data_IF_638303718253
#
_entry.id   IF_638303718253
#
_cell.length_a   1.000
_cell.length_b   1.000
_cell.length_c   1.000
_cell.angle_alpha   90.00
_cell.angle_beta   90.00
_cell.angle_gamma   90.00
#
_symmetry.space_group_name_H-M   'P 1'
#
loop_
_entity.id
_entity.type
_entity.pdbx_description
1 polymer ?
#
# COMPACT_ATOMS: atom_id res chain seq x y z
N UNK A 1 -5.37 -26.59 7.60
CA UNK A 1 -5.45 -25.68 6.89
C UNK A 1 -6.79 -25.64 5.82
N UNK A 2 -7.45 -26.62 5.50
CA UNK A 2 -8.16 -26.48 4.86
C UNK A 2 -10.08 -26.28 5.71
N UNK A 3 -10.18 -26.41 7.08
CA UNK A 3 -11.25 -25.96 7.94
C UNK A 3 -10.83 -24.57 7.75
N UNK A 4 -9.84 -23.87 8.17
CA UNK A 4 -9.58 -22.36 8.36
C UNK A 4 -9.77 -21.47 7.39
N UNK A 5 -9.36 -21.98 5.85
CA UNK A 5 -9.43 -21.33 4.56
C UNK A 5 -11.38 -21.57 4.66
N UNK A 6 -11.79 -22.67 4.58
CA UNK A 6 -13.12 -22.64 4.86
C UNK A 6 -13.88 -21.20 5.02
N UNK A 7 -13.85 -21.78 6.23
CA UNK A 7 -14.15 -20.56 7.18
C UNK A 7 -14.45 -19.56 6.91
N UNK A 8 -12.62 -18.81 6.39
CA UNK A 8 -12.01 -17.74 5.83
C UNK A 8 -13.13 -17.26 4.65
N UNK A 9 -13.34 -18.24 3.58
CA UNK A 9 -14.03 -18.04 2.34
C UNK A 9 -15.58 -17.63 3.05
N UNK A 10 -16.18 -18.75 3.84
CA UNK A 10 -17.95 -18.87 4.23
C UNK A 10 -17.61 -17.06 4.50
N UNK A 11 -17.17 -16.57 5.54
CA UNK A 11 -17.26 -15.67 6.25
C UNK A 11 -16.68 -14.11 5.74
N UNK A 12 -16.34 -14.39 4.33
CA UNK A 12 -16.12 -13.17 3.27
C UNK A 12 -16.71 -13.07 2.39
N UNK A 13 -17.87 -13.46 1.99
CA UNK A 13 -18.64 -13.44 0.36
C UNK A 13 -18.71 -11.94 -0.07
N UNK A 14 -18.16 -12.28 -1.03
CA UNK A 14 -17.58 -10.41 -2.34
C UNK A 14 -17.70 -10.64 -3.29
N UNK A 15 -19.33 -10.12 -4.09
CA UNK A 15 -18.96 -9.99 -4.91
C UNK A 15 -18.34 -9.24 -6.53
N UNK A 16 -17.46 -8.93 -5.11
CA UNK A 16 -16.32 -8.47 -6.41
C UNK A 16 -15.47 -10.19 -6.92
N UNK A 17 -15.73 -11.05 -6.39
CA UNK A 17 -15.08 -12.10 -6.72
C UNK A 17 -15.85 -12.98 -8.22
N UNK A 18 -16.93 -12.13 -8.24
CA UNK A 18 -18.02 -13.12 -8.37
C UNK A 18 -18.07 -11.68 -10.13
N UNK A 19 -17.74 -10.74 -10.09
CA UNK A 19 -17.40 -9.55 -11.15
C UNK A 19 -15.89 -9.22 -11.46
N UNK A 20 -15.19 -10.62 -11.11
CA UNK A 20 -13.85 -10.33 -11.92
C UNK A 20 -13.69 -11.09 -13.16
N UNK A 21 -13.02 -10.32 -13.84
CA UNK A 21 -12.56 -10.58 -15.12
C UNK A 21 -12.11 -11.53 -15.76
N UNK A 22 -11.85 -12.68 -14.88
CA UNK A 22 -11.68 -14.29 -15.08
C UNK A 22 -10.53 -14.87 -14.08
N UNK A 23 -10.21 -16.01 -14.34
CA UNK A 23 -9.12 -16.92 -13.14
C UNK A 23 -8.39 -16.54 -12.93
N UNK A 24 -7.58 -15.67 -13.48
CA UNK A 24 -6.19 -14.89 -13.14
C UNK A 24 -6.60 -13.98 -12.02
N UNK A 25 -7.43 -12.63 -12.25
CA UNK A 25 -7.68 -12.01 -11.35
C UNK A 25 -7.63 -12.74 -9.85
N UNK A 26 -9.09 -13.60 -10.28
CA UNK A 26 -9.31 -14.47 -8.74
C UNK A 26 -8.19 -14.58 -8.07
N UNK A 27 -6.87 -15.16 -9.06
CA UNK A 27 -6.18 -16.19 -8.20
C UNK A 27 -5.11 -15.12 -7.38
N UNK A 28 -4.85 -13.58 -8.28
CA UNK A 28 -4.08 -12.59 -7.56
C UNK A 28 -4.55 -11.56 -6.66
N UNK A 29 -6.61 -11.58 -7.05
CA UNK A 29 -7.08 -10.60 -6.01
C UNK A 29 -7.93 -11.25 -5.01
N UNK A 30 -8.11 -12.64 -4.95
CA UNK A 30 -8.78 -13.27 -4.07
C UNK A 30 -8.67 -12.47 -2.44
N UNK A 31 -7.74 -12.91 -2.16
CA UNK A 31 -7.60 -12.52 -0.54
C UNK A 31 -7.18 -10.52 -0.20
N UNK A 32 -7.44 -9.97 -1.13
CA UNK A 32 -7.20 -8.38 -1.56
C UNK A 32 -8.23 -7.73 -1.38
N UNK A 33 -9.74 -8.34 -2.16
CA UNK A 33 -11.08 -8.00 -2.08
C UNK A 33 -11.50 -8.92 -0.43
N UNK A 34 -11.37 -10.23 -0.45
CA UNK A 34 -11.94 -10.58 0.61
C UNK A 34 -11.56 -9.38 2.01
N UNK A 35 -10.40 -8.87 2.19
CA UNK A 35 -9.83 -8.00 3.25
C UNK A 35 -10.46 -6.59 2.77
N UNK A 36 -10.26 -6.23 1.51
CA UNK A 36 -11.24 -5.07 1.54
C UNK A 36 -12.98 -5.24 1.75
N UNK A 37 -13.64 -5.71 1.51
CA UNK A 37 -14.86 -6.63 2.03
C UNK A 37 -15.00 -6.05 3.54
N UNK A 38 -13.81 -6.80 4.13
CA UNK A 38 -14.30 -6.60 5.70
C UNK A 38 -13.67 -5.28 6.11
N UNK A 39 -12.79 -4.18 5.44
CA UNK A 39 -12.45 -3.02 5.90
C UNK A 39 -13.59 -1.95 5.56
N UNK A 40 -14.85 -2.71 4.85
CA UNK A 40 -15.97 -2.07 4.39
C UNK A 40 -15.43 -1.04 3.09
N UNK A 41 -15.07 -1.29 2.33
CA UNK A 41 -13.94 -0.75 0.74
C UNK A 41 -14.43 -1.19 -0.35
N UNK A 42 -15.01 -2.45 -0.16
CA UNK A 42 -16.00 -2.83 -1.46
C UNK A 42 -16.62 -2.09 -1.38
N UNK A 43 -16.75 -2.06 -3.22
CA UNK A 43 -17.18 -1.08 -4.24
C UNK A 43 -18.49 -1.63 -4.55
N UNK A 44 -18.43 -3.37 -5.33
CA UNK A 44 -18.82 -4.01 -5.96
C UNK A 44 -20.12 -4.67 -5.19
N UNK A 45 -20.10 -4.78 -3.94
CA UNK A 45 -21.57 -5.31 -2.72
C UNK A 45 -22.73 -4.59 -2.77
N UNK A 46 -23.73 -4.52 -3.15
CA UNK A 46 -24.86 -3.91 -2.87
C UNK A 46 -25.85 -4.11 -2.40
N UNK A 47 -25.74 -5.29 -1.13
CA UNK A 47 -26.62 -5.50 -0.21
C UNK A 47 -26.72 -4.81 0.27
N UNK A 48 -28.28 -4.45 0.76
CA UNK A 48 -28.93 -3.69 1.66
C UNK A 48 -27.98 -3.69 3.76
N UNK A 49 -27.69 -4.53 3.91
CA UNK A 49 -26.70 -4.76 4.99
C UNK A 49 -25.30 -4.43 5.02
N UNK A 50 -24.87 -4.83 4.07
CA UNK A 50 -23.38 -4.70 3.46
C UNK A 50 -22.72 -2.63 3.20
N UNK A 51 -24.29 -2.15 2.88
CA UNK A 51 -24.08 -0.64 2.74
C UNK A 51 -24.71 -0.04 3.78
N UNK A 52 -25.42 -0.53 4.79
CA UNK A 52 -25.66 -0.60 5.92
C UNK A 52 -24.30 -0.20 6.62
N UNK A 53 -23.40 -1.71 6.87
CA UNK A 53 -22.15 -1.48 7.47
C UNK A 53 -21.11 -0.84 7.05
N UNK A 54 -20.81 -0.77 5.02
CA UNK A 54 -19.75 0.18 4.79
C UNK A 54 -19.89 1.13 5.31
N UNK A 55 -20.94 1.93 4.81
CA UNK A 55 -21.63 3.26 5.27
C UNK A 55 -21.00 3.85 6.62
N UNK A 56 -21.71 2.95 7.94
CA UNK A 56 -21.55 2.82 9.06
C UNK A 56 -19.52 2.82 9.52
N UNK A 57 -19.07 2.30 8.84
CA UNK A 57 -17.28 2.52 9.28
C UNK A 57 -16.76 3.88 8.65
N UNK A 58 -17.16 3.88 7.08
CA UNK A 58 -16.95 5.16 7.08
C UNK A 58 -17.29 6.21 7.12
N UNK A 59 -18.41 6.39 8.19
CA UNK A 59 -18.86 7.46 8.81
C UNK A 59 -17.89 7.51 9.83
N UNK A 60 -17.47 6.40 10.63
CA UNK A 60 -16.70 5.95 11.99
C UNK A 60 -15.36 6.23 11.61
N UNK A 61 -14.60 5.91 10.87
CA UNK A 61 -13.35 6.15 10.26
C UNK A 61 -13.51 8.20 10.03
N UNK A 62 -14.26 8.28 8.94
CA UNK A 62 -14.34 9.63 8.77
C UNK A 62 -14.48 11.20 10.26
N UNK A 63 -15.27 10.35 11.33
CA UNK A 63 -15.47 11.50 12.70
C UNK A 63 -14.20 10.94 13.33
N UNK A 64 -13.44 10.11 13.26
CA UNK A 64 -12.03 9.35 14.12
C UNK A 64 -11.16 10.35 13.39
N UNK A 65 -10.77 10.76 12.04
CA UNK A 65 -9.84 11.35 11.64
C UNK A 65 -9.91 12.96 11.79
N UNK A 66 -11.75 13.54 12.34
CA UNK A 66 -12.21 14.60 12.32
C UNK A 66 -11.56 15.01 13.85
N UNK A 67 -12.00 13.92 15.09
CA UNK A 67 -11.34 14.05 16.40
C UNK A 67 -9.93 13.96 16.32
N UNK A 68 -9.13 13.73 15.20
CA UNK A 68 -7.71 14.38 15.82
C UNK A 68 -6.90 15.70 15.04
N UNK A 69 -7.84 16.03 14.35
CA UNK A 69 -7.71 16.67 13.57
C UNK A 69 -8.35 18.30 14.91
N UNK A 70 -9.47 17.80 15.06
CA UNK A 70 -9.52 18.76 16.63
C UNK A 70 -8.66 18.70 17.83
N UNK A 71 -8.01 17.68 18.05
CA UNK A 71 -7.22 17.20 19.01
C UNK A 71 -5.77 18.27 18.48
N UNK A 72 -5.37 18.26 17.13
CA UNK A 72 -3.90 18.70 17.08
C UNK A 72 -4.25 20.43 16.87
N UNK A 73 -6.18 20.78 17.22
CA UNK A 73 -6.25 22.65 16.82
C UNK A 73 -6.32 22.77 18.01
N UNK A 74 -6.72 22.21 19.38
CA UNK A 74 -7.48 22.74 20.49
C UNK A 74 -6.51 22.50 21.78
N UNK A 75 -5.51 21.47 21.88
CA UNK A 75 -4.82 20.87 22.68
C UNK A 75 -3.46 21.69 22.75
N UNK A 76 -2.64 22.20 23.92
CA UNK A 76 -1.61 22.72 23.92
C UNK A 76 -0.90 21.04 24.03
N UNK A 77 -0.41 21.08 22.53
CA UNK A 77 0.47 19.96 22.62
C UNK A 77 1.90 19.71 22.62
N UNK A 78 2.22 18.85 22.96
CA UNK A 78 3.83 18.97 23.85
C UNK A 78 4.63 18.55 22.41
N UNK A 79 6.32 18.42 21.96
CA UNK A 79 6.66 18.73 20.78
C UNK A 79 6.23 17.01 20.42
N UNK A 80 6.47 15.97 20.87
CA UNK A 80 6.00 14.76 21.03
C UNK A 80 4.64 14.01 20.40
N UNK A 81 3.89 14.59 20.59
CA UNK A 81 2.26 14.81 20.15
C UNK A 81 1.84 15.67 19.09
N UNK A 82 3.18 16.65 19.07
CA UNK A 82 2.69 17.55 17.68
C UNK A 82 2.96 16.58 16.88
N UNK A 83 4.63 15.74 16.64
CA UNK A 83 5.05 14.96 15.94
C UNK A 83 4.18 14.17 15.55
N UNK A 84 2.94 13.62 16.52
CA UNK A 84 2.16 12.01 16.38
C UNK A 84 1.09 12.69 15.19
N UNK A 85 0.60 14.45 15.85
CA UNK A 85 -0.51 14.06 15.30
C UNK A 85 -0.14 14.90 13.65
N UNK A 86 0.93 15.37 13.14
CA UNK A 86 1.70 15.58 11.91
C UNK A 86 1.47 14.40 11.05
N UNK A 87 2.57 13.35 12.23
CA UNK A 87 2.13 12.15 10.74
C UNK A 87 0.92 11.47 10.62
N UNK A 88 -0.09 11.55 12.02
CA UNK A 88 -1.18 10.38 11.36
C UNK A 88 -2.03 11.98 9.96
N UNK A 89 -2.59 13.18 10.32
CA UNK A 89 -2.86 13.95 9.77
C UNK A 89 -2.29 13.74 7.95
N UNK A 90 -1.03 13.80 7.59
CA UNK A 90 0.27 13.08 6.71
C UNK A 90 -0.43 12.14 5.95
N UNK A 91 -0.72 11.11 6.67
CA UNK A 91 -1.32 9.82 6.44
C UNK A 91 -2.74 9.72 5.84
N UNK A 92 -3.80 10.60 6.58
CA UNK A 92 -5.02 10.37 6.04
C UNK A 92 -5.41 11.11 4.43
N UNK A 93 -4.22 12.60 4.70
CA UNK A 93 -4.51 13.46 3.74
C UNK A 93 -3.67 12.63 2.24
N UNK A 94 -2.71 11.81 2.38
CA UNK A 94 -2.58 10.63 1.00
C UNK A 94 -3.31 9.63 0.76
N UNK A 95 -3.99 9.14 1.85
CA UNK A 95 -4.72 8.19 1.58
C UNK A 95 -6.30 8.89 0.67
N UNK A 96 -6.91 9.97 1.30
CA UNK A 96 -7.51 10.86 0.47
C UNK A 96 -7.52 10.84 -0.52
N UNK A 97 -5.97 11.58 -0.89
CA UNK A 97 -5.51 11.73 -2.23
C UNK A 97 -5.89 11.16 -3.42
N UNK A 98 -4.78 10.19 -2.51
CA UNK A 98 -5.15 8.53 -3.17
C UNK A 98 -6.86 7.76 -3.39
N UNK A 99 -7.22 7.80 -2.65
CA UNK A 99 -8.81 7.62 -2.97
C UNK A 99 -9.52 8.15 -3.99
N UNK A 100 -9.11 9.54 -3.94
CA UNK A 100 -9.87 10.15 -4.70
C UNK A 100 -8.79 9.95 -5.99
N UNK A 101 -7.97 9.95 -6.43
CA UNK A 101 -6.93 9.71 -7.85
C UNK A 101 -7.73 8.24 -8.18
N UNK A 102 -7.92 7.33 -7.36
CA UNK A 102 -8.54 5.71 -7.81
C UNK A 102 -10.02 6.11 -8.26
N UNK A 103 -11.25 7.07 -7.87
CA UNK A 103 -12.24 7.05 -8.20
C UNK A 103 -12.43 7.96 -9.23
N UNK A 104 -11.29 8.64 -9.47
CA UNK A 104 -11.25 9.75 -10.86
C UNK A 104 -11.06 9.03 -11.95
N UNK A 105 -10.16 7.56 -11.94
CA UNK A 105 -9.77 6.70 -12.99
C UNK A 105 -9.73 5.63 -12.85
N UNK A 106 -11.19 5.44 -12.07
CA UNK A 106 -11.52 3.84 -12.19
C UNK A 106 -11.74 3.17 -13.25
N UNK A 107 -12.05 3.61 -13.97
CA UNK A 107 -12.31 3.13 -15.74
C UNK A 107 -10.71 2.90 -16.05
N UNK A 108 -9.79 3.10 -15.70
CA UNK A 108 -8.38 3.12 -16.20
C UNK A 108 -7.96 1.52 -15.65
N UNK A 109 -7.90 1.80 -14.02
CA UNK A 109 -7.31 0.92 -13.31
C UNK A 109 -9.02 -0.56 -13.66
N UNK A 110 -10.36 -0.45 -13.78
CA UNK A 110 -11.06 -0.95 -14.36
C UNK A 110 -10.39 -1.58 -15.89
N UNK A 111 -10.03 -1.45 -16.91
CA UNK A 111 -9.56 -1.67 -17.97
C UNK A 111 -7.95 -2.95 -17.84
N UNK A 112 -7.42 -1.98 -16.70
CA UNK A 112 -6.22 -3.08 -16.47
C UNK A 112 -6.61 -4.47 -15.79
N UNK A 113 -7.83 -4.17 -15.04
CA UNK A 113 -8.04 -5.54 -14.53
C UNK A 113 -8.05 -6.36 -15.74
N UNK A 114 -9.29 -5.92 -16.71
CA UNK A 114 -9.53 -6.92 -17.71
C UNK A 114 -8.54 -7.70 -18.67
N UNK A 115 -7.47 -6.56 -18.53
CA UNK A 115 -6.55 -7.27 -19.71
C UNK A 115 -5.46 -8.15 -19.31
N UNK A 116 -5.83 -8.49 -17.91
CA UNK A 116 -4.94 -10.42 -17.31
C UNK A 116 -5.55 -10.93 -18.41
N UNK A 117 -7.15 -11.43 -18.61
CA UNK A 117 -7.74 -12.27 -19.47
C UNK A 117 -7.82 -12.07 -20.87
N UNK A 118 -6.65 -11.29 -21.35
CA UNK A 118 -6.44 -11.21 -22.60
C UNK A 118 -6.06 -12.64 -23.24
N UNK A 119 -6.91 -12.86 -24.68
CA UNK A 119 -6.49 -13.86 -25.35
C UNK A 119 -5.46 -14.22 -25.54
N UNK A 120 -4.48 -13.02 -25.78
CA UNK A 120 -2.76 -13.43 -25.98
C UNK A 120 -2.11 -13.51 -24.70
N UNK A 121 -2.73 -13.97 -23.45
CA UNK A 121 -1.94 -14.35 -22.19
C UNK A 121 -2.19 -15.47 -22.18
N UNK A 122 -1.04 -16.09 -22.88
CA UNK A 122 -0.83 -17.88 -22.42
C UNK A 122 -0.47 -18.59 -21.46
N UNK A 123 -1.39 -19.20 -20.77
CA UNK A 123 -0.75 -19.86 -19.90
C UNK A 123 -0.63 -21.11 -19.86
N UNK A 124 -0.96 -21.72 -21.36
CA UNK A 124 -1.30 -23.24 -21.50
C UNK A 124 0.13 -24.63 -21.44
N UNK A 125 1.36 -23.70 -21.34
CA UNK A 125 2.41 -24.45 -20.76
C UNK A 125 2.65 -24.44 -19.22
N UNK A 126 3.32 -25.41 -18.90
CA UNK A 126 3.17 -25.78 -17.51
C UNK A 126 4.74 -24.95 -16.77
N UNK A 127 5.31 -24.50 -18.06
CA UNK A 127 7.01 -23.47 -17.40
C UNK A 127 6.25 -22.04 -17.42
N UNK A 128 5.09 -21.85 -18.23
CA UNK A 128 4.20 -20.22 -18.12
C UNK A 128 3.54 -20.13 -16.52
N UNK A 129 3.16 -21.61 -16.81
CA UNK A 129 2.09 -21.83 -15.34
C UNK A 129 2.93 -21.78 -14.08
N UNK A 130 4.12 -22.23 -14.40
CA UNK A 130 5.12 -21.59 -13.43
C UNK A 130 5.73 -20.25 -12.67
N UNK A 131 5.70 -19.68 -13.72
CA UNK A 131 5.95 -18.26 -13.73
C UNK A 131 4.94 -17.16 -12.97
N UNK A 132 3.38 -17.69 -13.46
CA UNK A 132 2.44 -17.38 -13.03
C UNK A 132 2.81 -17.56 -11.76
N UNK A 133 2.52 -19.01 -11.22
CA UNK A 133 2.31 -18.86 -9.62
C UNK A 133 3.43 -18.59 -8.81
N UNK A 134 4.52 -18.74 -9.42
CA UNK A 134 5.27 -17.68 -8.71
C UNK A 134 5.29 -16.31 -7.77
N UNK A 135 4.79 -15.87 -9.02
CA UNK A 135 4.24 -14.11 -8.67
C UNK A 135 3.08 -14.20 -7.89
N UNK A 136 2.17 -14.62 -8.30
CA UNK A 136 1.27 -15.15 -7.46
C UNK A 136 1.58 -15.25 -5.77
N UNK A 137 2.52 -16.58 -5.59
CA UNK A 137 3.18 -16.49 -4.50
C UNK A 137 3.81 -15.55 -3.44
N UNK A 138 4.63 -15.12 -4.27
CA UNK A 138 5.38 -14.19 -4.01
C UNK A 138 4.70 -12.82 -3.40
N UNK A 139 3.30 -12.18 -4.44
CA UNK A 139 2.35 -11.10 -3.91
C UNK A 139 1.76 -11.62 -2.63
N UNK A 140 1.20 -13.11 -2.50
CA UNK A 140 0.44 -13.19 -0.99
C UNK A 140 1.53 -13.65 0.03
N UNK A 141 2.76 -13.52 0.07
CA UNK A 141 3.62 -13.46 0.89
C UNK A 141 4.29 -12.12 1.57
N UNK A 142 4.16 -10.96 0.28
CA UNK A 142 4.25 -9.36 1.04
C UNK A 142 3.09 -8.99 1.42
N UNK A 143 1.92 -9.66 0.63
CA UNK A 143 0.56 -9.18 1.77
C UNK A 143 1.01 -9.40 3.30
N UNK A 144 0.44 -10.86 3.45
CA UNK A 144 0.54 -11.83 4.72
C UNK A 144 1.85 -11.12 5.07
N UNK A 145 3.37 -10.53 5.06
CA UNK A 145 4.40 -9.64 5.66
C UNK A 145 3.72 -8.36 5.96
N UNK A 146 3.27 -7.99 5.19
CA UNK A 146 2.93 -6.27 5.27
C UNK A 146 1.62 -6.62 5.92
N UNK A 147 0.41 -7.40 6.16
CA UNK A 147 -0.59 -7.11 7.43
C UNK A 147 -0.16 -7.79 8.73
N UNK A 148 1.24 -8.89 8.74
CA UNK A 148 1.74 -9.28 10.06
C UNK A 148 2.52 -8.76 10.25
N UNK A 149 3.23 -7.43 9.79
CA UNK A 149 4.05 -6.25 10.40
C UNK A 149 3.10 -5.06 10.80
N UNK A 150 1.69 -4.75 10.11
CA UNK A 150 0.88 -3.78 10.28
C UNK A 150 0.29 -4.15 11.78
N UNK A 151 -0.28 -5.62 11.86
CA UNK A 151 -1.18 -5.72 13.18
C UNK A 151 0.15 -5.67 14.27
N UNK A 152 1.03 -6.22 13.93
CA UNK A 152 2.45 -6.13 14.81
C UNK A 152 2.27 -4.98 16.10
N UNK A 153 2.44 -3.84 14.84
CA UNK A 153 2.88 -2.33 15.04
C UNK A 153 1.38 -2.03 15.87
N UNK A 154 0.32 -2.59 15.38
CA UNK A 154 -0.84 -1.87 16.02
C UNK A 154 -1.23 -2.95 17.53
N UNK A 155 -0.91 -4.26 17.84
CA UNK A 155 -0.60 -4.57 19.07
C UNK A 155 0.40 -3.74 20.12
N UNK A 156 1.37 -2.79 19.46
CA UNK A 156 1.97 -2.06 20.44
C UNK A 156 1.41 -1.02 21.08
N UNK A 157 0.43 -0.20 19.95
CA UNK A 157 -0.32 0.95 20.35
C UNK A 157 -1.55 0.35 21.10
N UNK A 158 -2.00 -0.89 21.22
CA UNK A 158 -2.94 -1.43 22.16
C UNK A 158 -2.52 -1.43 23.44
N UNK A 159 -1.52 -1.96 23.84
CA UNK A 159 -0.64 -2.21 24.97
C UNK A 159 0.16 -0.73 25.78
N UNK A 160 0.38 0.14 24.74
CA UNK A 160 1.25 1.09 25.12
C UNK A 160 0.36 1.82 26.26
N UNK A 161 -1.02 2.35 26.05
CA UNK A 161 -1.67 3.14 27.22
C UNK A 161 -1.72 2.26 28.54
N UNK A 162 -2.08 1.11 28.22
CA UNK A 162 -2.32 -0.12 29.61
C UNK A 162 -0.82 -0.33 30.22
N UNK A 163 0.41 -0.02 30.27
CA UNK A 163 1.32 0.34 30.67
C UNK A 163 2.46 1.05 30.93
N UNK A 164 1.43 2.43 30.71
CA UNK A 164 1.61 3.98 30.94
C UNK A 164 1.03 4.14 32.44
N UNK A 165 1.50 4.63 33.11
CA UNK A 165 1.11 5.37 34.29
C UNK A 165 -0.02 6.64 34.79
N UNK A 166 -0.32 6.92 33.37
CA UNK A 166 -1.24 8.05 32.88
C UNK A 166 -2.53 7.38 33.39
N UNK A 167 -3.22 8.24 34.00
CA UNK A 167 -4.45 7.63 34.55
C UNK A 167 -5.56 8.37 33.37
N UNK A 168 -6.54 7.70 32.91
CA UNK A 168 -7.47 7.80 31.66
C UNK A 168 -6.34 8.05 30.14
N UNK A 169 -5.36 7.64 29.82
CA UNK A 169 -4.53 7.98 28.58
C UNK A 169 -5.31 7.09 27.56
N UNK A 170 -5.49 7.41 26.24
CA UNK A 170 -5.73 6.57 25.04
C UNK A 170 -4.77 6.57 24.11
N UNK A 171 -5.10 5.70 23.51
CA UNK A 171 -4.15 4.89 22.14
C UNK A 171 -3.53 5.60 21.61
N UNK A 172 -4.57 6.57 21.12
CA UNK A 172 -4.09 7.85 19.93
C UNK A 172 -4.77 9.23 21.12
N UNK A 173 -3.86 10.24 20.02
CA UNK A 173 -4.74 11.84 20.58
C UNK A 173 -5.96 11.98 19.83
N UNK A 174 -6.98 11.83 20.57
CA UNK A 174 -8.31 12.20 19.66
C UNK A 174 -9.10 13.39 21.06
N UNK A 175 -9.66 14.20 20.64
CA UNK A 175 -10.80 15.02 21.19
C UNK A 175 -12.22 14.77 20.90
N UNK A 176 -12.97 14.44 21.99
CA UNK A 176 -14.19 13.85 22.21
C UNK A 176 -15.20 14.92 22.87
N UNK A 177 -16.45 15.39 22.27
CA UNK A 177 -17.25 16.01 22.63
C UNK A 177 -17.77 15.72 24.17
N UNK A 178 -17.50 14.78 25.05
CA UNK A 178 -17.85 14.21 26.12
C UNK A 178 -16.06 14.04 27.12
N UNK A 179 -16.72 14.53 27.92
CA UNK A 179 -15.39 13.82 29.32
C UNK A 179 -15.64 12.16 29.48
N UNK A 180 -14.36 11.69 29.38
CA UNK A 180 -14.79 9.76 29.85
C UNK A 180 -13.68 9.97 31.22
N UNK A 181 -13.62 11.25 31.76
CA UNK A 181 -12.33 10.69 33.14
C UNK A 181 -13.31 10.11 34.33
N UNK A 182 -14.57 8.46 34.19
CA UNK A 182 -14.95 8.63 34.86
C UNK A 182 -14.75 6.52 34.30
N UNK A 183 -14.10 5.83 35.45
CA UNK A 183 -14.20 4.78 35.10
C UNK A 183 -14.75 3.47 34.25
N UNK A 184 -15.87 3.60 34.38
CA UNK A 184 -17.06 3.02 32.81
C UNK A 184 -16.78 3.74 31.86
N UNK A 185 -17.04 5.41 31.94
CA UNK A 185 -16.66 6.02 30.06
C UNK A 185 -15.77 5.99 30.21
N UNK A 186 -14.42 6.00 30.69
CA UNK A 186 -13.40 5.03 30.04
C UNK A 186 -12.78 4.04 29.66
N UNK A 187 -13.45 2.94 30.30
CA UNK A 187 -13.49 1.62 29.52
C UNK A 187 -14.34 1.75 28.05
N UNK A 188 -15.38 2.00 28.08
CA UNK A 188 -15.97 2.07 26.88
C UNK A 188 -15.68 3.20 25.61
N UNK A 189 -15.10 4.57 26.50
CA UNK A 189 -14.45 5.34 25.10
C UNK A 189 -13.25 4.26 24.62
N UNK A 190 -12.35 3.91 25.54
CA UNK A 190 -11.25 3.17 25.29
C UNK A 190 -11.20 2.22 24.04
N UNK A 191 -12.42 1.07 24.13
CA UNK A 191 -13.03 0.45 23.36
C UNK A 191 -13.54 0.95 21.84
N UNK A 192 -14.51 1.76 22.10
CA UNK A 192 -14.70 2.44 20.89
C UNK A 192 -13.98 2.87 19.93
N UNK A 193 -12.76 3.81 20.58
CA UNK A 193 -11.53 4.34 19.95
C UNK A 193 -10.39 3.58 19.67
N UNK A 194 -10.62 2.36 19.82
CA UNK A 194 -9.79 1.03 19.84
C UNK A 194 -10.22 0.09 18.78
N UNK A 195 -12.01 -0.07 18.83
CA UNK A 195 -11.93 -0.33 17.38
C UNK A 195 -12.08 0.76 15.98
N UNK A 196 -12.26 2.23 16.18
CA UNK A 196 -12.04 2.92 15.42
C UNK A 196 -11.07 3.18 15.04
N UNK A 197 -9.62 2.97 15.62
CA UNK A 197 -8.67 3.08 14.90
C UNK A 197 -8.30 2.07 14.71
N UNK A 198 -8.34 0.72 14.96
CA UNK A 198 -8.42 -0.93 14.49
C UNK A 198 -8.76 -0.29 12.65
N UNK A 199 -10.17 -0.46 12.86
CA UNK A 199 -10.33 -0.10 11.09
C UNK A 199 -9.46 1.05 10.65
N UNK A 200 -9.54 2.13 11.18
CA UNK A 200 -8.79 3.37 10.37
C UNK A 200 -7.60 2.58 10.15
N UNK A 201 -6.47 2.34 10.67
CA UNK A 201 -5.58 1.58 10.34
C UNK A 201 -5.54 0.60 9.28
N UNK A 202 -6.67 -0.49 9.30
CA UNK A 202 -6.86 -1.78 8.14
C UNK A 202 -7.37 -0.97 6.88
N UNK A 203 -7.71 0.12 6.80
CA UNK A 203 -8.35 0.78 5.77
C UNK A 203 -7.07 1.54 5.40
N UNK A 204 -6.37 2.19 5.82
CA UNK A 204 -4.91 2.43 5.34
C UNK A 204 -3.78 1.79 5.20
N UNK A 205 -3.97 0.29 5.74
CA UNK A 205 -3.14 -1.01 5.09
C UNK A 205 -3.10 -1.37 4.07
N UNK A 206 -4.86 -2.08 3.29
CA UNK A 206 -5.58 -2.06 2.33
C UNK A 206 -5.41 -0.78 1.59
N UNK A 207 -5.58 0.13 1.47
CA UNK A 207 -5.46 1.40 0.36
C UNK A 207 -3.58 0.95 0.06
N UNK A 208 -2.82 0.96 1.09
CA UNK A 208 -1.49 0.61 0.72
C UNK A 208 -1.17 -0.42 -0.37
N UNK A 209 -2.15 -1.85 0.42
CA UNK A 209 -1.81 -3.18 -0.44
C UNK A 209 -2.72 -2.60 -2.12
N UNK A 210 -3.78 -2.37 -2.30
CA UNK A 210 -4.34 -1.95 -3.34
C UNK A 210 -3.82 -1.53 -4.14
N UNK A 211 -2.68 -0.20 -3.94
CA UNK A 211 -1.94 -0.04 -5.20
C UNK A 211 -0.66 -1.01 -5.36
N UNK A 212 -0.05 -1.84 -4.20
CA UNK A 212 1.16 -2.29 -4.67
C UNK A 212 0.99 -3.77 -5.16
N UNK A 213 -0.74 -3.99 -4.71
CA UNK A 213 -1.43 -5.54 -5.79
C UNK A 213 -1.53 -4.55 -7.60
N UNK A 214 -1.87 -3.16 -7.66
CA UNK A 214 -1.83 -2.88 -9.12
C UNK A 214 -0.47 -2.74 -9.49
N UNK A 215 0.97 -2.33 -8.83
CA UNK A 215 2.05 -2.86 -9.34
C UNK A 215 2.33 -3.87 -9.82
N UNK A 216 1.75 -5.09 -8.79
CA UNK A 216 1.93 -6.82 -9.27
C UNK A 216 1.34 -6.80 -10.30
N UNK A 217 0.19 -6.24 -11.27
CA UNK A 217 -0.27 -6.77 -12.28
C UNK A 217 0.20 -6.54 -13.39
N UNK A 218 1.78 -5.96 -13.40
CA UNK A 218 2.70 -5.19 -14.32
C UNK A 218 3.69 -6.20 -14.90
N UNK A 219 3.65 -7.14 -13.92
CA UNK A 219 4.32 -8.36 -14.36
C UNK A 219 3.94 -9.27 -15.87
N UNK A 220 2.61 -9.88 -15.88
CA UNK A 220 1.87 -10.30 -16.90
C UNK A 220 2.25 -9.47 -18.38
N UNK A 221 2.00 -8.13 -18.02
CA UNK A 221 1.47 -6.94 -19.18
C UNK A 221 3.44 -6.45 -19.38
N UNK A 222 4.10 -6.79 -18.75
CA UNK A 222 5.65 -6.65 -19.38
C UNK A 222 5.76 -7.87 -20.45
N UNK A 223 5.36 -9.01 -19.94
CA UNK A 223 5.33 -10.06 -21.56
C UNK A 223 4.33 -9.48 -22.35
N UNK A 224 3.48 -8.26 -22.28
CA UNK A 224 3.02 -8.22 -23.39
C UNK A 224 3.30 -6.90 -23.96
N UNK A 225 4.59 -6.54 -23.98
CA UNK A 225 5.21 -5.19 -24.95
C UNK A 225 4.54 -5.42 -26.38
N UNK A 226 4.36 -6.45 -26.89
CA UNK A 226 4.19 -6.79 -28.09
C UNK A 226 2.89 -5.89 -28.82
N UNK A 227 1.81 -5.45 -28.06
CA UNK A 227 0.34 -4.36 -28.82
C UNK A 227 0.81 -3.48 -28.24
N UNK A 228 0.55 -2.03 -28.98
CA UNK A 228 0.80 -1.16 -29.04
C UNK A 228 -0.83 -0.24 -28.44
N UNK A 229 -1.62 -0.86 -27.76
CA UNK A 229 -2.68 -0.55 -26.91
C UNK A 229 -2.17 -0.84 -25.76
N UNK A 230 -1.79 -1.68 -25.11
CA UNK A 230 -1.28 -1.84 -23.78
C UNK A 230 -0.10 -0.77 -23.51
N UNK A 231 1.10 -0.61 -24.48
CA UNK A 231 2.08 0.48 -23.78
C UNK A 231 1.40 1.82 -23.78
N UNK A 232 0.23 1.89 -24.28
CA UNK A 232 -0.67 3.33 -24.16
C UNK A 232 -1.16 3.36 -22.43
N UNK A 233 -1.97 2.29 -22.15
CA UNK A 233 -2.37 2.25 -21.15
C UNK A 233 -1.13 2.49 -19.88
N UNK A 234 -0.08 1.91 -20.02
CA UNK A 234 0.94 1.70 -19.42
C UNK A 234 1.82 2.96 -18.91
N UNK A 235 1.64 3.95 -20.13
CA UNK A 235 1.88 5.39 -19.99
C UNK A 235 0.77 6.37 -19.37
N UNK A 236 -0.49 5.88 -19.67
CA UNK A 236 -1.67 6.43 -18.86
C UNK A 236 -1.42 6.28 -17.06
N UNK A 237 -1.38 5.31 -16.74
CA UNK A 237 -1.02 4.32 -15.31
C UNK A 237 -0.04 5.66 -14.98
N UNK A 238 1.01 5.31 -15.03
CA UNK A 238 2.85 6.08 -15.05
C UNK A 238 1.99 7.42 -14.53
N UNK A 239 1.04 8.43 -15.36
CA UNK A 239 0.99 9.98 -15.20
C UNK A 239 -0.09 9.83 -14.27
N UNK A 240 -1.02 8.66 -13.98
CA UNK A 240 -1.88 9.19 -13.52
C UNK A 240 -1.83 8.52 -11.88
N UNK A 241 -0.33 7.84 -11.24
CA UNK A 241 0.31 7.67 -10.23
C UNK A 241 1.31 8.71 -9.59
N UNK A 242 2.19 9.12 -10.85
CA UNK A 242 2.62 9.98 -10.94
C UNK A 242 2.80 10.33 -9.74
N UNK A 243 2.34 11.44 -9.64
CA UNK A 243 1.77 12.43 -8.10
C UNK A 243 1.33 11.71 -6.85
N UNK A 244 0.46 11.13 -6.52
CA UNK A 244 0.43 10.19 -5.64
C UNK A 244 1.73 9.25 -4.91
N UNK A 245 2.41 9.04 -6.27
CA UNK A 245 3.62 8.50 -5.50
C UNK A 245 4.55 9.56 -5.04
N UNK A 246 4.53 10.90 -5.69
CA UNK A 246 5.18 11.90 -5.04
C UNK A 246 5.01 12.42 -3.47
N UNK A 247 3.57 12.16 -3.28
CA UNK A 247 3.26 12.78 -2.08
C UNK A 247 3.58 12.07 -0.89
N UNK A 248 3.36 10.29 -1.48
CA UNK A 248 3.90 9.08 -0.37
C UNK A 248 4.94 9.29 0.11
N UNK A 249 6.13 9.52 -0.95
CA UNK A 249 7.16 9.37 -0.58
C UNK A 249 7.97 10.71 -0.10
N UNK A 250 7.41 11.47 -0.18
CA UNK A 250 7.58 12.93 0.70
C UNK A 250 7.17 12.84 1.87
N UNK A 251 6.25 12.15 2.24
CA UNK A 251 5.57 12.26 3.59
C UNK A 251 6.62 11.20 4.35
N UNK A 252 6.51 9.42 3.84
CA UNK A 252 7.35 8.40 4.13
C UNK A 252 8.70 9.17 4.65
N UNK A 253 9.53 9.94 3.81
CA UNK A 253 10.62 10.58 4.59
C UNK A 253 10.58 11.68 5.59
N UNK A 254 9.24 12.61 5.83
CA UNK A 254 9.21 13.41 6.75
C UNK A 254 8.44 12.29 7.91
N UNK A 255 7.41 11.00 7.79
CA UNK A 255 7.43 10.18 8.87
C UNK A 255 8.78 9.22 9.39
N UNK A 256 9.80 9.20 8.66
CA UNK A 256 10.96 8.64 8.78
C UNK A 256 11.48 9.25 10.43
N UNK A 257 11.46 10.83 9.56
CA UNK A 257 12.33 11.75 10.52
C UNK A 257 11.59 12.33 11.79
N UNK A 258 10.40 12.25 12.07
CA UNK A 258 9.88 12.30 13.20
C UNK A 258 9.54 11.00 14.25
N UNK A 259 9.30 10.49 13.73
CA UNK A 259 9.45 9.32 14.21
C UNK A 259 10.46 8.24 14.92
N UNK A 260 11.39 8.74 14.21
CA UNK A 260 13.11 8.30 14.24
C UNK A 260 13.20 9.30 15.89
N UNK A 261 13.17 10.47 15.62
CA UNK A 261 13.44 11.26 16.50
C UNK A 261 12.55 10.98 17.96
N UNK A 262 11.06 10.59 17.74
CA UNK A 262 10.59 9.87 18.58
C UNK A 262 11.11 8.85 19.33
N UNK A 263 11.73 8.18 18.24
CA UNK A 263 12.38 6.83 19.05
C UNK A 263 13.34 6.86 19.48
N UNK A 264 14.46 8.01 19.05
CA UNK A 264 15.80 7.86 20.15
C UNK A 264 15.52 8.97 20.95
N UNK A 265 14.71 9.79 21.41
CA UNK A 265 14.11 10.39 22.27
C UNK A 265 13.16 9.67 24.21
N UNK A 266 12.67 8.76 23.02
CA UNK A 266 11.91 7.47 24.55
C UNK A 266 12.89 6.50 24.63
N UNK A 267 14.09 6.17 24.19
CA UNK A 267 14.91 4.96 24.43
C UNK A 267 15.63 5.23 25.89
N UNK A 268 15.81 6.75 26.68
CA UNK A 268 15.70 6.73 27.90
C UNK A 268 14.83 6.40 29.21
N UNK A 269 13.50 6.85 28.36
CA UNK A 269 12.66 7.36 29.64
C UNK A 269 11.60 5.99 29.40
N UNK A 270 11.09 5.43 28.24
CA UNK A 270 10.13 4.02 28.25
C UNK A 270 9.93 3.57 27.37
N UNK A 271 10.23 1.87 27.60
CA UNK A 271 10.97 0.85 26.91
C UNK A 271 9.83 0.42 26.10
N UNK A 272 8.64 0.81 26.61
CA UNK A 272 7.46 0.68 25.05
C UNK A 272 6.83 1.17 24.61
N UNK A 273 7.09 3.18 24.49
CA UNK A 273 7.45 4.19 24.04
C UNK A 273 7.88 3.48 22.78
N UNK A 274 9.40 3.52 23.02
CA UNK A 274 10.53 2.94 22.08
C UNK A 274 9.92 2.13 21.05
N UNK A 275 9.35 0.93 21.27
CA UNK A 275 8.98 -0.43 21.21
C UNK A 275 7.69 0.18 20.37
N UNK A 276 7.49 0.39 20.72
CA UNK A 276 5.72 1.09 19.81
C UNK A 276 6.38 1.91 18.74
N UNK A 277 7.60 2.98 18.71
CA UNK A 277 7.73 3.77 17.71
C UNK A 277 8.17 2.99 16.91
N UNK A 278 9.45 1.92 17.22
CA UNK A 278 10.15 0.87 16.60
C UNK A 278 9.27 0.15 15.72
N UNK A 279 8.28 -0.56 15.80
CA UNK A 279 7.45 -1.29 15.24
C UNK A 279 6.55 -0.38 14.04
N UNK A 280 6.15 0.75 14.81
CA UNK A 280 5.91 1.98 13.50
C UNK A 280 6.62 1.91 12.36
N UNK A 281 7.98 2.74 12.81
CA UNK A 281 9.13 3.19 11.85
C UNK A 281 9.61 1.94 10.71
N UNK A 282 9.45 0.72 11.12
CA UNK A 282 9.67 -0.76 10.66
C UNK A 282 8.66 -1.11 9.66
N UNK A 283 7.36 -0.95 10.01
CA UNK A 283 6.11 -0.96 9.30
C UNK A 283 6.54 -0.01 7.94
N UNK A 284 6.43 1.62 8.46
CA UNK A 284 6.37 2.27 7.33
C UNK A 284 8.06 2.47 6.49
N UNK A 285 8.95 2.34 7.00
CA UNK A 285 10.33 1.52 6.07
C UNK A 285 9.67 0.50 5.20
N UNK A 286 9.12 -0.67 5.72
CA UNK A 286 9.10 -2.04 5.01
C UNK A 286 7.75 -1.36 3.64
N UNK A 287 6.98 -1.03 4.52
CA UNK A 287 6.09 -0.52 3.01
C UNK A 287 6.50 0.23 2.07
N UNK A 288 7.68 1.73 2.25
CA UNK A 288 8.03 2.11 1.39
C UNK A 288 8.93 0.93 0.50
N UNK A 289 9.98 0.35 0.93
CA UNK A 289 10.83 -0.72 0.59
C UNK A 289 10.18 -1.33 -0.47
N UNK A 290 8.84 -2.36 -0.25
CA UNK A 290 8.38 -2.65 -0.82
C UNK A 290 7.82 -2.09 -2.41
N UNK A 291 7.28 -0.64 -1.96
CA UNK A 291 6.75 0.17 -3.15
C UNK A 291 7.75 0.70 -4.23
N UNK A 292 9.15 0.76 -3.55
CA UNK A 292 10.30 1.03 -4.61
C UNK A 292 10.75 0.00 -4.92
N UNK A 293 10.94 -1.28 -4.57
CA UNK A 293 11.58 -2.53 -4.81
C UNK A 293 10.18 -3.21 -6.57
N UNK A 294 9.55 -2.75 -6.23
CA UNK A 294 8.37 -3.07 -7.14
C UNK A 294 8.77 -2.33 -8.20
N UNK A 295 8.50 -0.90 -8.29
CA UNK A 295 9.02 0.40 -9.40
C UNK A 295 10.30 -0.21 -10.07
N UNK A 296 11.61 -0.71 -9.50
CA UNK A 296 12.90 -1.04 -9.94
C UNK A 296 12.38 -2.38 -10.52
N UNK A 297 11.90 -3.49 -9.90
CA UNK A 297 11.56 -4.62 -10.83
C UNK A 297 11.06 -4.38 -11.69
N UNK A 298 9.71 -3.74 -12.09
CA UNK A 298 9.54 -3.41 -13.12
C UNK A 298 10.05 -3.14 -14.47
N UNK A 299 11.22 -1.73 -13.95
CA UNK A 299 12.45 -1.21 -14.71
C UNK A 299 13.26 -2.24 -15.22
N UNK A 300 13.37 -3.20 -14.53
CA UNK A 300 14.67 -4.34 -14.51
C UNK A 300 13.64 -5.11 -15.89
N UNK A 301 12.66 -5.70 -15.65
CA UNK A 301 12.14 -6.72 -16.58
C UNK A 301 11.37 -5.88 -17.37
N UNK A 302 11.20 -5.09 -18.40
CA UNK A 302 10.62 -4.31 -18.80
C UNK A 302 12.33 -4.01 -20.09
N UNK A 303 13.21 -3.98 -19.68
CA UNK A 303 14.88 -4.13 -20.33
C UNK A 303 14.57 -5.83 -20.62
N UNK A 304 14.53 -6.58 -19.58
CA UNK A 304 15.09 -8.21 -19.72
C UNK A 304 14.48 -8.20 -21.36
N UNK A 305 12.99 -7.63 -21.61
CA UNK A 305 12.25 -8.49 -22.50
C UNK A 305 12.97 -8.34 -23.88
N UNK A 306 13.62 -7.21 -24.22
CA UNK A 306 14.67 -7.25 -24.95
C UNK A 306 15.54 -8.15 -25.21
N UNK A 307 16.05 -8.16 -24.25
CA UNK A 307 17.60 -9.21 -24.33
C UNK A 307 16.75 -10.52 -24.58
N UNK A 308 15.79 -10.90 -23.81
CA UNK A 308 15.17 -11.81 -23.90
C UNK A 308 14.68 -12.79 -25.62
N UNK A 309 14.14 -11.92 -26.30
CA UNK A 309 13.58 -11.50 -27.40
C UNK A 309 15.14 -11.79 -28.25
N UNK A 310 16.12 -10.93 -28.37
CA UNK A 310 17.70 -11.18 -29.55
C UNK A 310 17.79 -12.39 -28.91
N UNK A 311 17.75 -12.89 -27.50
CA UNK A 311 18.20 -14.22 -27.65
C UNK A 311 17.53 -15.69 -27.61
N UNK A 312 16.61 -15.48 -28.09
CA UNK A 312 15.59 -16.33 -28.52
C UNK A 312 15.92 -17.13 -29.62
N UNK A 313 16.72 -16.85 -30.60
CA UNK A 313 16.72 -17.51 -31.76
C UNK A 313 15.75 -17.64 -32.78
N UNK A 314 15.06 -15.74 -32.50
CA UNK A 314 13.92 -15.76 -33.81
C UNK A 314 14.46 -15.68 -35.16
N UNK A 315 16.04 -15.42 -35.61
CA UNK A 315 16.80 -15.59 -36.53
C UNK A 315 16.81 -16.65 -37.32
N UNK A 316 16.09 -18.25 -36.48
CA UNK A 316 16.59 -19.16 -37.83
C UNK A 316 15.03 -20.08 -37.75
N UNK A 317 13.88 -19.28 -37.66
CA UNK A 317 13.01 -19.67 -38.18
C UNK A 317 11.96 -18.54 -38.40
N UNK A 318 11.66 -17.87 -37.50
CA UNK A 318 10.54 -16.90 -37.62
C UNK A 318 10.81 -15.76 -38.62
N UNK A 319 11.83 -15.12 -38.96
CA UNK A 319 12.62 -14.25 -39.81
C UNK A 319 11.77 -14.48 -41.59
N UNK A 320 11.19 -15.64 -41.15
CA UNK A 320 10.51 -16.23 -42.84
C UNK A 320 8.75 -15.69 -42.69
N UNK A 321 8.47 -15.69 -42.15
CA UNK A 321 6.44 -15.34 -41.62
C UNK A 321 6.97 -13.73 -42.26
N UNK A 322 6.25 -13.62 -42.95
CA UNK A 322 5.46 -12.18 -43.28
C UNK A 322 5.07 -11.26 -41.98
N UNK A 323 5.79 -10.21 -41.80
CA UNK A 323 5.20 -9.48 -40.68
C UNK A 323 5.90 -9.46 -40.02
N UNK A 324 5.83 -11.03 -39.18
CA UNK A 324 6.88 -11.24 -38.10
C UNK A 324 8.19 -10.69 -37.57
N UNK A 325 8.61 -10.49 -38.74
CA UNK A 325 10.56 -10.07 -38.61
C UNK A 325 10.30 -8.26 -38.05
N UNK A 326 9.50 -7.73 -38.40
CA UNK A 326 9.07 -6.37 -38.03
C UNK A 326 8.44 -5.92 -36.87
N UNK A 327 7.58 -7.11 -36.75
CA UNK A 327 6.83 -6.53 -35.19
C UNK A 327 7.87 -7.56 -34.53
N UNK A 328 8.79 -8.49 -34.29
CA UNK A 328 9.25 -8.29 -32.99
C UNK A 328 11.01 -7.74 -33.53
N UNK A 329 11.37 -6.69 -34.49
CA UNK A 329 12.30 -5.60 -34.36
C UNK A 329 11.40 -4.46 -33.82
N UNK A 330 10.17 -4.01 -34.39
CA UNK A 330 10.17 -3.20 -33.16
C UNK A 330 9.62 -3.18 -31.96
N UNK A 331 9.12 -4.19 -31.48
CA UNK A 331 9.29 -4.75 -29.78
C UNK A 331 10.46 -4.71 -29.22
N UNK A 332 11.57 -4.77 -30.07
CA UNK A 332 13.08 -4.84 -29.50
C UNK A 332 13.49 -3.23 -29.45
N UNK A 333 13.25 -2.65 -30.39
CA UNK A 333 13.58 -1.05 -30.06
C UNK A 333 12.74 -0.58 -29.16
N UNK A 334 11.36 -0.81 -28.78
CA UNK A 334 10.75 -0.28 -27.96
C UNK A 334 10.46 -0.68 -26.59
N UNK A 335 11.55 -1.83 -26.08
CA UNK A 335 11.74 -2.42 -25.39
C UNK A 335 13.58 -1.92 -24.57
N UNK A 336 13.60 -1.22 -25.62
CA UNK A 336 15.41 -0.63 -25.38
C UNK A 336 15.14 0.83 -24.59
N UNK A 337 13.54 1.41 -24.17
CA UNK A 337 13.06 2.20 -23.48
C UNK A 337 12.66 1.39 -21.92
N UNK A 338 13.13 1.63 -21.10
CA UNK A 338 12.33 0.96 -20.22
C UNK A 338 11.59 1.95 -19.85
N UNK A 339 10.49 0.92 -18.92
CA UNK A 339 9.42 1.32 -18.29
C UNK A 339 9.94 2.33 -16.73
N UNK A 340 10.18 3.50 -16.64
CA UNK A 340 10.75 4.14 -15.08
C UNK A 340 9.46 5.01 -14.57
N UNK A 341 8.91 4.64 -13.92
CA UNK A 341 8.19 5.37 -13.30
C UNK A 341 9.16 6.29 -12.49
N UNK A 342 8.55 7.32 -12.35
CA UNK A 342 8.93 8.95 -11.91
C UNK A 342 7.86 9.27 -10.50
N UNK A 343 8.33 9.47 -9.59
CA UNK A 343 7.94 10.20 -9.16
C UNK A 343 7.67 12.11 -8.82
N UNK A 344 6.43 12.35 -9.90
CA UNK A 344 6.61 13.91 -10.11
C UNK A 344 7.10 14.42 -11.21
N UNK A 345 7.57 13.34 -11.49
CA UNK A 345 8.51 13.50 -13.20
C UNK A 345 10.19 13.84 -12.53
N UNK A 346 10.38 13.89 -11.35
CA UNK A 346 11.78 14.56 -11.09
C UNK A 346 12.42 13.28 -10.18
N UNK A 347 12.13 12.46 -9.45
CA UNK A 347 12.65 11.27 -9.07
C UNK A 347 12.52 9.88 -9.37
N UNK A 348 13.15 9.24 -10.33
CA UNK A 348 12.91 7.54 -10.95
C UNK A 348 13.02 6.83 -9.09
N UNK A 349 11.77 6.30 -9.78
CA UNK A 349 11.62 5.11 -8.30
C UNK A 349 12.58 3.91 -8.44
N UNK A 350 12.95 3.61 -7.33
CA UNK A 350 14.48 2.85 -7.12
C UNK A 350 14.94 2.40 -6.08
N UNK A 351 15.37 1.32 -5.48
CA UNK A 351 16.18 1.17 -4.26
C UNK A 351 17.03 2.08 -4.07
N UNK A 352 17.57 2.27 -4.92
CA UNK A 352 19.08 3.39 -4.66
C UNK A 352 18.11 4.48 -4.35
N UNK A 353 16.74 5.14 -4.91
CA UNK A 353 15.71 6.24 -4.16
C UNK A 353 15.53 6.04 -3.01
N UNK A 354 15.56 5.07 -2.11
CA UNK A 354 14.79 4.37 -1.23
C UNK A 354 16.13 4.52 -0.35
N UNK A 355 17.53 4.16 -0.62
CA UNK A 355 18.20 4.27 -0.02
C UNK A 355 19.07 5.29 0.49
N UNK A 356 18.82 6.31 -0.59
CA UNK A 356 18.89 7.98 -1.01
C UNK A 356 18.01 8.90 0.12
N UNK A 357 16.27 8.28 0.05
CA UNK A 357 15.91 8.67 1.12
C UNK A 357 16.38 8.34 2.58
N UNK A 358 16.28 7.16 2.55
CA UNK A 358 16.30 6.86 4.45
C UNK A 358 17.69 7.56 4.84
N UNK A 359 18.49 7.76 4.20
CA UNK A 359 20.04 8.37 3.91
C UNK A 359 19.82 9.88 4.94
N UNK A 360 19.20 10.37 3.95
CA UNK A 360 18.82 11.91 3.73
C UNK A 360 17.87 11.96 5.65
N UNK A 361 16.93 11.59 5.95
CA UNK A 361 16.45 11.20 6.69
C UNK A 361 17.21 11.32 7.85
N UNK A 362 17.87 9.92 8.01
CA UNK A 362 18.45 9.71 9.06
C UNK A 362 19.57 11.23 9.26
N UNK A 363 20.42 11.82 8.36
CA UNK A 363 21.38 12.79 8.22
C UNK A 363 20.37 14.11 9.01
N UNK A 364 19.07 14.23 8.82
CA UNK A 364 18.02 15.12 9.14
C UNK A 364 17.34 14.70 10.43
N UNK A 365 17.22 13.49 10.76
CA UNK A 365 17.12 12.97 12.45
C UNK A 365 18.22 13.57 13.29
N UNK A 366 19.52 13.43 12.66
CA UNK A 366 20.76 13.27 13.37
C UNK A 366 21.24 15.37 13.71
N UNK A 367 21.11 15.75 12.93
CA UNK A 367 20.87 17.03 12.62
C UNK A 367 19.84 17.74 14.11
N UNK A 368 18.40 17.14 14.08
CA UNK A 368 17.57 17.25 15.17
C UNK A 368 17.82 17.29 16.24
N UNK A 369 18.84 15.77 16.11
CA UNK A 369 19.21 15.32 17.70
C UNK A 369 20.37 16.50 18.04
N UNK A 370 21.22 16.88 17.35
CA UNK A 370 22.69 17.30 17.45
C UNK A 370 21.91 19.22 18.02
N UNK A 371 20.64 19.96 17.18
CA UNK A 371 20.10 21.00 18.02
C UNK A 371 19.81 20.63 19.30
N UNK A 372 18.83 19.45 19.49
CA UNK A 372 18.35 19.53 20.63
C UNK A 372 19.32 19.34 22.01
N UNK A 373 20.89 19.05 21.54
CA UNK A 373 21.67 18.97 22.91
C UNK A 373 22.59 20.41 23.19
N UNK A 374 22.32 20.82 21.88
CA UNK A 374 22.78 22.48 22.67
C UNK A 374 21.97 23.46 22.89
#
# INVERSE_FOLDING_TARGET
>A
MGRLNYLWKKLTPTKSLEQSSGTLETSFYESVYRIAYLAGLSSSDYGILYIIYSTSVKIMVALFVIGELWYASTEPLSLDEIAACINAIVIHLITLYKLKNLMDHKDVYKRLATSMESPFFDVSTKRRQEIVNFWVQRHERYLKLLLALGNSALTAWYMYPLLDELEYNLMVGVSLPFKYNTPFRYVITYILVGIAFNYTSHFCMIFYLNKNVLYTHWKPVVMFWINETEQFHSIELRTILSVPMLGQLAASGILICFVGYQATTTISVNITKCLMSLFYLGYNMFTLYIICRWCEEITIQSQNIGEAIYCSGWEQGMSKIRGVRTTILLVMLRSSKPLIFSAGGMYKLSLTSYTTLVKTSYSALTFLLRIRRE
#
